data_IF_819510499137
#
_entry.id   IF_819510499137
#
_cell.length_a   1.000
_cell.length_b   1.000
_cell.length_c   1.000
_cell.angle_alpha   90.00
_cell.angle_beta   90.00
_cell.angle_gamma   90.00
#
_symmetry.space_group_name_H-M   'P 1'
#
loop_
_entity.id
_entity.type
_entity.pdbx_description
1 polymer ?
#
# COMPACT_ATOMS: atom_id res chain seq x y z
N UNK A 1 -13.56 15.52 12.50
CA UNK A 1 -13.15 14.86 10.83
C UNK A 1 -12.96 13.12 11.42
N UNK A 2 -12.98 12.58 10.25
CA UNK A 2 -13.07 10.73 9.96
C UNK A 2 -11.63 11.04 9.63
N UNK A 3 -10.52 9.77 10.85
CA UNK A 3 -9.62 9.73 10.25
C UNK A 3 -9.18 8.01 10.51
N UNK A 4 -8.50 7.51 9.34
CA UNK A 4 -8.39 6.22 8.91
C UNK A 4 -7.21 5.63 9.86
N UNK A 5 -7.14 4.70 10.62
CA UNK A 5 -5.67 3.90 11.47
C UNK A 5 -5.64 3.05 11.19
N UNK A 6 -3.90 2.43 10.75
CA UNK A 6 -4.14 1.59 9.96
C UNK A 6 -2.89 0.64 10.72
N UNK A 7 -2.88 -0.17 10.75
CA UNK A 7 -1.95 -1.00 11.99
C UNK A 7 -1.55 -2.47 11.19
N UNK A 8 -0.41 -2.10 11.28
CA UNK A 8 0.71 -3.63 10.98
C UNK A 8 1.59 -4.56 11.79
N UNK A 9 1.47 -5.35 11.40
CA UNK A 9 2.47 -6.22 12.14
C UNK A 9 1.98 -6.93 13.47
N UNK A 10 2.38 -6.28 14.43
CA UNK A 10 2.36 -7.05 16.27
C UNK A 10 0.79 -5.88 16.32
N UNK A 11 0.80 -4.90 15.88
CA UNK A 11 -0.18 -3.81 16.44
C UNK A 11 -0.85 -4.47 16.02
N UNK A 12 -1.23 -4.78 15.08
CA UNK A 12 -2.85 -5.62 13.82
C UNK A 12 -2.79 -6.42 14.97
N UNK A 13 -2.75 -7.36 15.57
CA UNK A 13 -2.91 -8.81 16.39
C UNK A 13 -3.20 -8.03 17.83
N UNK A 14 -2.86 -7.03 18.19
CA UNK A 14 -3.28 -5.64 19.25
C UNK A 14 -4.84 -5.40 19.31
N UNK A 15 -4.76 -4.73 17.98
CA UNK A 15 -6.08 -4.38 17.48
C UNK A 15 -7.32 -4.95 17.24
N UNK A 16 -6.97 -6.04 16.77
CA UNK A 16 -7.56 -7.52 15.95
C UNK A 16 -7.71 -7.06 14.82
N UNK A 17 -8.04 -5.58 14.05
CA UNK A 17 -8.31 -5.31 12.91
C UNK A 17 -6.95 -4.38 12.16
N UNK A 18 -6.83 -4.61 10.75
CA UNK A 18 -5.97 -4.04 9.40
C UNK A 18 -5.93 -2.22 9.65
N UNK A 19 -7.17 -2.13 9.80
CA UNK A 19 -7.57 -0.44 9.27
C UNK A 19 -9.29 -0.46 10.42
N UNK A 20 -8.93 0.80 10.88
CA UNK A 20 -9.97 1.02 11.79
C UNK A 20 -10.16 3.14 11.42
N UNK A 21 -11.77 3.16 11.34
CA UNK A 21 -12.07 4.90 11.45
C UNK A 21 -11.94 5.15 12.55
N UNK A 22 -12.07 6.32 13.17
CA UNK A 22 -12.09 7.18 13.86
C UNK A 22 -12.36 8.44 13.92
N UNK A 23 -13.47 8.91 14.45
CA UNK A 23 -14.38 10.39 14.42
C UNK A 23 -13.20 11.09 15.60
N UNK A 24 -12.80 12.08 14.95
CA UNK A 24 -11.32 12.75 16.11
C UNK A 24 -12.19 14.39 16.19
N UNK A 25 -12.15 15.54 16.91
CA UNK A 25 -12.05 17.07 16.90
C UNK A 25 -11.54 17.35 15.82
N UNK A 26 -11.96 18.08 15.09
CA UNK A 26 -10.66 19.35 13.74
C UNK A 26 -10.14 19.80 14.12
N UNK A 27 -8.88 19.72 13.74
CA UNK A 27 -7.55 20.64 13.26
C UNK A 27 -6.93 19.42 15.12
N UNK A 28 -7.12 17.86 15.11
CA UNK A 28 -6.30 17.46 16.32
C UNK A 28 -5.12 16.38 15.38
N UNK A 29 -3.89 16.66 16.81
CA UNK A 29 -2.86 16.37 16.26
C UNK A 29 -2.32 14.66 16.14
N UNK A 30 -1.58 14.54 15.54
CA UNK A 30 -1.47 13.17 15.70
C UNK A 30 -1.01 12.74 16.99
N UNK A 31 -0.66 13.19 17.85
CA UNK A 31 -0.41 13.08 19.11
C UNK A 31 -1.51 13.22 19.65
N UNK A 32 -2.48 13.72 19.63
CA UNK A 32 -3.67 13.80 20.77
C UNK A 32 -4.45 12.34 20.20
N UNK A 33 -4.17 11.71 18.96
CA UNK A 33 -4.78 10.65 18.31
C UNK A 33 -4.00 9.70 18.07
N UNK A 34 -2.63 9.56 18.30
CA UNK A 34 -2.20 8.30 19.42
C UNK A 34 -2.27 8.29 20.97
N UNK A 35 -2.62 9.15 21.27
CA UNK A 35 -2.96 8.76 23.05
C UNK A 35 -4.56 8.23 22.81
N UNK A 36 -5.46 8.95 22.16
CA UNK A 36 -6.62 8.39 22.80
C UNK A 36 -6.47 7.05 21.51
N UNK A 37 -5.62 6.17 20.84
CA UNK A 37 -5.56 4.96 20.53
C UNK A 37 -5.13 4.48 21.74
N UNK A 38 -4.15 4.85 22.36
CA UNK A 38 -3.26 3.84 23.28
C UNK A 38 -4.59 3.97 24.76
N UNK A 39 -5.16 4.42 24.66
CA UNK A 39 -6.17 4.75 25.56
C UNK A 39 -7.24 3.95 25.38
N UNK A 40 -7.66 3.69 24.08
CA UNK A 40 -8.91 2.72 23.62
C UNK A 40 -8.36 1.35 23.15
N UNK A 41 -6.98 0.95 23.77
CA UNK A 41 -5.99 0.08 23.14
C UNK A 41 -5.15 -0.16 24.18
N UNK A 42 -5.85 -1.24 25.35
CA UNK A 42 -4.61 -1.49 26.13
C UNK A 42 -3.46 -2.70 25.46
N UNK A 43 -3.58 -3.07 24.42
CA UNK A 43 -2.50 -3.97 23.46
C UNK A 43 -1.28 -2.94 22.87
N UNK A 44 -2.03 -1.31 23.04
CA UNK A 44 -0.89 -0.35 22.50
C UNK A 44 -0.30 0.72 23.43
N UNK A 45 -0.72 0.43 24.61
CA UNK A 45 -0.56 1.17 25.64
C UNK A 45 0.81 1.07 25.81
N UNK A 46 1.47 2.49 26.08
CA UNK A 46 2.88 2.15 26.33
C UNK A 46 4.47 1.83 25.45
N UNK A 47 3.57 1.27 24.01
CA UNK A 47 4.12 0.56 23.09
C UNK A 47 4.68 1.98 21.45
N UNK A 48 3.43 2.76 21.84
CA UNK A 48 3.98 3.93 20.89
C UNK A 48 3.94 5.04 20.89
N UNK A 49 3.77 5.59 22.38
CA UNK A 49 4.29 6.59 23.56
C UNK A 49 5.53 6.21 24.40
N UNK A 50 6.40 6.52 24.51
CA UNK A 50 7.18 6.81 25.25
C UNK A 50 6.76 7.16 27.41
N UNK A 51 7.53 6.78 28.29
CA UNK A 51 6.71 7.55 29.64
C UNK A 51 6.84 9.17 29.50
N UNK A 52 7.44 9.50 28.50
CA UNK A 52 7.58 11.55 28.69
C UNK A 52 6.20 11.44 27.56
N UNK A 53 5.52 10.78 27.21
CA UNK A 53 4.58 11.20 26.24
C UNK A 53 5.42 11.76 25.01
N UNK A 54 5.83 11.08 24.40
CA UNK A 54 6.62 11.23 23.19
C UNK A 54 6.42 10.07 21.87
N UNK A 55 6.54 10.56 20.77
CA UNK A 55 6.59 9.25 19.78
C UNK A 55 8.09 8.08 20.34
N UNK A 56 7.96 7.17 20.13
CA UNK A 56 9.13 6.68 20.35
C UNK A 56 9.92 6.25 19.20
N UNK A 57 11.19 6.45 18.72
CA UNK A 57 12.00 6.44 17.84
C UNK A 57 12.24 5.76 17.31
N UNK A 58 12.03 4.25 17.87
CA UNK A 58 11.96 3.17 16.94
C UNK A 58 10.40 2.67 16.44
N UNK A 59 9.69 3.51 16.59
CA UNK A 59 8.26 3.58 15.97
C UNK A 59 8.46 4.52 14.76
N UNK A 60 7.89 3.56 13.52
CA UNK A 60 7.35 4.56 12.25
C UNK A 60 5.88 5.35 12.55
N UNK A 61 5.49 6.11 12.30
CA UNK A 61 4.17 6.61 12.33
C UNK A 61 3.74 7.33 10.88
N UNK A 62 3.33 7.08 10.38
CA UNK A 62 2.91 8.04 8.72
C UNK A 62 1.65 8.35 8.69
N UNK A 63 1.79 9.55 8.39
CA UNK A 63 0.27 10.48 7.80
C UNK A 63 -0.03 10.65 6.46
N UNK A 64 -0.82 10.02 5.55
CA UNK A 64 -0.87 9.40 4.12
C UNK A 64 0.39 9.05 3.58
N UNK A 65 0.66 7.82 4.42
CA UNK A 65 2.33 8.10 3.63
C UNK A 65 3.21 8.46 3.90
N UNK A 66 3.79 9.40 4.47
CA UNK A 66 4.58 10.35 4.91
C UNK A 66 4.84 10.78 6.17
N UNK A 67 6.10 9.95 6.57
CA UNK A 67 6.47 10.49 7.99
C UNK A 67 6.45 11.39 8.84
N UNK A 68 5.74 11.35 10.26
CA UNK A 68 5.58 12.54 11.18
C UNK A 68 6.53 13.03 11.52
N UNK A 69 7.86 12.46 11.98
CA UNK A 69 8.80 12.60 12.44
C UNK A 69 9.24 13.76 11.70
N UNK A 70 9.41 13.72 10.18
CA UNK A 70 10.02 14.86 9.14
C UNK A 70 9.12 15.70 9.13
N UNK A 71 8.06 15.75 9.96
CA UNK A 71 7.09 17.33 9.45
C UNK A 71 7.08 17.44 10.72
N UNK A 72 6.27 17.99 11.68
CA UNK A 72 5.83 18.09 13.16
C UNK A 72 5.79 17.20 14.63
N UNK A 73 5.84 16.25 13.58
CA UNK A 73 6.06 15.18 14.58
C UNK A 73 4.60 14.77 15.49
N UNK A 74 4.80 14.91 16.50
CA UNK A 74 3.52 14.49 17.33
C UNK A 74 2.47 15.93 17.14
N UNK A 75 3.06 17.16 17.00
CA UNK A 75 2.47 18.21 16.59
C UNK A 75 1.73 18.35 15.24
N UNK A 76 1.95 17.21 14.17
CA UNK A 76 1.20 17.37 12.82
C UNK A 76 -0.07 17.41 12.53
N UNK A 77 -1.02 18.54 12.72
CA UNK A 77 -2.14 18.64 12.32
C UNK A 77 -2.79 17.48 11.30
N UNK A 78 -3.77 16.83 11.49
CA UNK A 78 -4.27 15.98 10.84
C UNK A 78 -5.56 16.68 10.43
N UNK A 79 -6.26 16.15 8.88
CA UNK A 79 -7.36 16.47 8.17
C UNK A 79 -8.16 15.48 8.07
N UNK A 80 -9.76 15.93 7.79
CA UNK A 80 -10.91 14.55 7.42
C UNK A 80 -10.61 13.89 6.45
N UNK A 81 -10.55 12.85 6.69
CA UNK A 81 -10.27 11.47 5.55
C UNK A 81 -8.83 11.64 5.91
N UNK A 82 -8.03 11.71 6.59
CA UNK A 82 -6.46 11.42 6.62
C UNK A 82 -6.41 10.14 7.09
N UNK A 83 -5.21 9.24 6.42
CA UNK A 83 -4.51 8.19 6.99
C UNK A 83 -3.75 8.05 7.93
N UNK A 84 -3.90 7.62 8.76
CA UNK A 84 -2.38 7.13 9.92
C UNK A 84 -2.07 5.83 9.91
N UNK A 85 -0.87 5.67 9.80
CA UNK A 85 -0.39 4.20 9.95
C UNK A 85 0.44 4.20 10.42
N UNK A 86 0.61 3.24 11.65
CA UNK A 86 1.54 2.98 13.03
C UNK A 86 1.98 1.65 12.54
N UNK A 87 3.13 1.81 12.58
CA UNK A 87 4.41 0.52 12.43
C UNK A 87 5.36 -0.35 13.19
N UNK A 88 4.92 -1.04 14.36
CA UNK A 88 6.00 -1.26 15.70
C UNK A 88 7.63 -1.28 15.09
N UNK A 89 8.86 -1.59 15.88
CA UNK A 89 9.80 -1.50 16.03
C UNK A 89 10.42 -2.65 14.53
N UNK A 90 11.25 -1.96 13.75
CA UNK A 90 11.82 -3.11 12.98
C UNK A 90 13.19 -3.53 13.32
N UNK A 91 13.16 -4.23 14.80
CA UNK A 91 14.05 -5.34 15.09
C UNK A 91 14.82 -5.91 13.48
N UNK A 92 15.70 -5.45 12.69
CA UNK A 92 16.06 -6.36 11.55
C UNK A 92 15.81 -7.62 11.67
N UNK A 93 15.66 -8.22 10.74
CA UNK A 93 15.32 -9.83 9.86
C UNK A 93 15.51 -9.63 8.51
N UNK A 94 16.88 -9.88 8.01
CA UNK A 94 16.97 -9.39 6.71
C UNK A 94 15.95 -10.00 5.30
N UNK A 95 15.18 -8.87 5.09
CA UNK A 95 14.74 -9.51 3.28
C UNK A 95 14.05 -7.92 3.45
N UNK A 96 14.58 -7.07 2.22
CA UNK A 96 13.92 -6.21 1.63
C UNK A 96 12.87 -5.18 1.74
N UNK A 97 13.20 -4.49 2.83
CA UNK A 97 12.10 -3.32 2.56
C UNK A 97 12.95 -2.21 2.73
N UNK A 98 12.85 -1.30 1.76
CA UNK A 98 13.39 -0.16 1.60
C UNK A 98 13.80 1.05 0.44
N UNK A 99 12.98 1.45 -0.34
CA UNK A 99 12.98 2.74 -0.43
C UNK A 99 11.58 3.61 -1.25
N UNK A 100 11.04 4.39 -1.21
CA UNK A 100 10.43 5.51 -1.64
C UNK A 100 11.72 6.65 -1.95
N UNK A 101 12.16 7.04 -2.69
CA UNK A 101 13.02 8.17 -2.55
C UNK A 101 14.10 8.40 -3.97
N UNK A 102 13.59 8.85 -5.04
CA UNK A 102 14.89 9.10 -6.27
C UNK A 102 15.70 8.52 -6.38
N UNK A 103 15.41 7.46 -7.65
CA UNK A 103 16.81 7.44 -8.46
C UNK A 103 17.90 7.00 -8.12
N UNK A 104 17.72 5.57 -7.92
CA UNK A 104 19.27 4.65 -7.77
C UNK A 104 18.42 3.11 -8.11
N UNK A 105 19.22 2.39 -9.30
CA UNK A 105 18.56 1.52 -9.28
C UNK A 105 18.93 0.49 -8.52
N UNK A 106 17.73 0.27 -7.75
CA UNK A 106 18.04 -1.33 -6.79
C UNK A 106 17.66 -2.32 -7.62
N UNK A 107 18.85 -3.18 -7.85
CA UNK A 107 19.14 -4.42 -8.15
C UNK A 107 19.17 -5.35 -6.86
N UNK A 108 17.87 -6.10 -7.06
CA UNK A 108 17.44 -7.27 -6.11
C UNK A 108 18.56 -8.01 -6.32
N UNK A 109 19.46 -9.16 -6.02
CA UNK A 109 20.35 -10.15 -6.23
C UNK A 109 20.27 -10.44 -7.18
N UNK A 110 19.34 -10.51 -8.48
CA UNK A 110 19.24 -10.95 -9.18
C UNK A 110 18.71 -10.23 -10.75
N UNK A 111 18.82 -8.72 -10.17
CA UNK A 111 18.02 -7.90 -11.08
C UNK A 111 16.97 -7.91 -11.35
N UNK A 112 16.11 -8.29 -10.71
CA UNK A 112 14.62 -8.31 -11.11
C UNK A 112 14.12 -7.33 -10.12
N UNK A 113 12.71 -6.38 -10.38
CA UNK A 113 11.98 -5.77 -10.38
C UNK A 113 10.63 -5.98 -10.09
N UNK A 114 9.71 -4.99 -9.03
CA UNK A 114 8.35 -5.45 -9.07
C UNK A 114 7.57 -3.86 -9.55
N UNK A 115 7.12 -4.27 -10.36
CA UNK A 115 5.70 -3.16 -10.26
C UNK A 115 4.09 -3.38 -10.85
N UNK A 116 3.29 -2.53 -10.37
CA UNK A 116 1.82 -2.62 -10.17
C UNK A 116 1.67 -1.56 -10.87
N UNK A 117 0.33 -1.78 -11.44
CA UNK A 117 -0.35 -1.12 -12.51
C UNK A 117 -2.12 -1.21 -12.29
N UNK A 118 -2.75 -0.27 -12.27
CA UNK A 118 -4.48 -0.26 -11.83
C UNK A 118 -4.80 -0.16 -13.20
N UNK A 119 -5.65 -0.93 -13.96
CA UNK A 119 -6.38 -0.58 -15.12
C UNK A 119 -8.04 -0.33 -14.49
N UNK A 120 -8.59 0.54 -15.16
CA UNK A 120 -10.33 0.63 -15.37
C UNK A 120 -11.01 0.58 -16.47
N UNK A 121 -12.20 -0.22 -16.34
CA UNK A 121 -12.62 -0.47 -18.02
C UNK A 121 -12.41 -1.65 -18.27
N UNK A 122 -11.63 -2.60 -18.05
CA UNK A 122 -11.61 -3.67 -17.94
C UNK A 122 -11.70 -5.09 -16.92
N UNK A 123 -11.88 -6.17 -17.92
CA UNK A 123 -12.57 -7.40 -16.46
C UNK A 123 -11.11 -8.23 -16.28
N UNK A 124 -10.84 -8.55 -14.97
CA UNK A 124 -9.95 -9.35 -14.97
C UNK A 124 -9.50 -10.26 -15.72
N UNK A 125 -10.54 -11.06 -16.23
CA UNK A 125 -10.47 -12.34 -17.19
C UNK A 125 -10.03 -11.71 -18.56
N UNK A 126 -9.87 -10.90 -18.96
CA UNK A 126 -9.40 -10.10 -20.05
C UNK A 126 -8.33 -9.37 -19.97
N UNK A 127 -7.90 -9.40 -19.26
CA UNK A 127 -6.30 -8.89 -18.47
C UNK A 127 -5.74 -9.92 -18.23
N UNK A 128 -5.72 -11.20 -17.74
CA UNK A 128 -5.28 -12.42 -18.06
C UNK A 128 -5.47 -12.96 -19.35
N UNK A 129 -6.38 -12.92 -20.22
CA UNK A 129 -6.13 -13.07 -21.58
C UNK A 129 -5.17 -12.23 -22.33
N UNK A 130 -4.61 -11.04 -22.07
CA UNK A 130 -3.88 -9.94 -22.65
C UNK A 130 -2.40 -11.09 -22.18
N UNK A 131 -2.52 -11.16 -20.87
CA UNK A 131 -1.08 -11.47 -20.51
C UNK A 131 -0.66 -12.93 -20.93
N UNK A 132 -1.71 -13.33 -21.38
CA UNK A 132 -1.01 -15.00 -22.03
C UNK A 132 -1.13 -14.63 -23.99
N UNK A 133 -1.57 -14.24 -24.46
CA UNK A 133 -0.86 -13.69 -25.53
C UNK A 133 0.20 -12.81 -25.60
N UNK A 134 0.42 -11.87 -24.21
CA UNK A 134 1.49 -11.25 -24.39
C UNK A 134 2.53 -12.58 -23.88
N UNK A 135 2.64 -13.58 -24.22
CA UNK A 135 3.80 -14.91 -23.66
C UNK A 135 3.50 -15.43 -22.26
N UNK A 136 2.62 -14.67 -20.99
CA UNK A 136 2.61 -15.82 -20.22
C UNK A 136 1.36 -16.78 -20.65
N UNK A 137 1.78 -18.07 -19.22
CA UNK A 137 1.16 -19.16 -18.75
C UNK A 137 0.35 -18.67 -17.55
N UNK A 138 -1.10 -19.73 -17.67
CA UNK A 138 -1.95 -19.43 -16.07
C UNK A 138 -1.30 -20.29 -15.19
N UNK A 139 -0.35 -20.07 -14.40
CA UNK A 139 0.08 -20.87 -13.34
C UNK A 139 -0.87 -20.84 -12.14
N UNK A 140 -1.86 -20.10 -12.00
CA UNK A 140 -2.91 -20.23 -10.96
C UNK A 140 -4.21 -19.18 -11.37
N UNK A 141 -5.22 -19.09 -10.57
CA UNK A 141 -6.21 -18.45 -10.53
C UNK A 141 -6.22 -17.14 -11.12
N UNK A 142 -5.39 -16.49 -10.26
CA UNK A 142 -5.23 -14.76 -10.27
C UNK A 142 -3.57 -14.76 -10.83
N UNK A 143 -2.93 -15.61 -11.24
CA UNK A 143 -1.48 -15.75 -11.49
C UNK A 143 -1.65 -16.09 -12.89
N UNK A 144 -0.37 -15.74 -13.22
CA UNK A 144 0.13 -15.14 -14.78
C UNK A 144 1.31 -15.42 -15.05
N UNK A 145 2.46 -16.65 -15.11
CA UNK A 145 3.83 -16.29 -15.46
C UNK A 145 4.45 -16.50 -16.57
N UNK A 146 4.86 -15.51 -17.27
CA UNK A 146 6.12 -15.57 -18.47
C UNK A 146 7.66 -16.12 -18.19
N UNK A 147 8.15 -16.40 -19.54
CA UNK A 147 9.51 -16.83 -19.25
C UNK A 147 10.28 -16.06 -18.60
N UNK A 148 10.18 -15.03 -18.33
CA UNK A 148 11.30 -13.94 -17.55
C UNK A 148 10.39 -12.98 -16.72
N UNK A 149 9.10 -13.48 -16.28
CA UNK A 149 8.44 -12.56 -15.47
C UNK A 149 7.08 -13.04 -15.02
N UNK A 150 6.55 -12.20 -13.59
CA UNK A 150 5.48 -12.98 -13.58
C UNK A 150 4.54 -11.97 -13.14
N UNK A 151 3.15 -12.21 -13.19
CA UNK A 151 2.23 -11.03 -12.95
C UNK A 151 1.18 -11.67 -12.03
N UNK A 152 0.46 -11.22 -11.03
CA UNK A 152 -0.19 -11.11 -10.35
C UNK A 152 -1.44 -9.90 -10.90
N UNK A 153 -2.92 -10.96 -10.83
CA UNK A 153 -4.00 -10.22 -11.07
C UNK A 153 -4.99 -10.06 -9.87
N UNK A 154 -5.60 -8.61 -9.42
CA UNK A 154 -6.17 -8.79 -8.84
C UNK A 154 -7.45 -7.67 -9.28
N UNK A 155 -8.79 -8.02 -9.31
CA UNK A 155 -10.18 -7.21 -9.30
C UNK A 155 -11.03 -6.73 -8.15
N UNK A 156 -10.75 -5.62 -8.42
CA UNK A 156 -12.24 -4.99 -7.11
C UNK A 156 -12.88 -3.75 -8.02
N UNK A 157 -14.07 -3.11 -7.14
CA UNK A 157 -14.90 -2.54 -7.63
C UNK A 157 -14.78 -1.43 -6.74
N UNK A 158 -14.55 -0.52 -7.65
CA UNK A 158 -14.15 0.87 -7.55
C UNK A 158 -15.25 1.65 -7.81
N UNK A 159 -15.81 2.60 -6.50
CA UNK A 159 -16.69 3.84 -6.75
C UNK A 159 -15.77 4.89 -7.99
N UNK A 160 -16.73 5.24 -9.20
CA UNK A 160 -16.55 5.82 -9.62
C UNK A 160 -17.11 7.01 -10.21
N UNK A 161 -17.13 8.28 -9.60
CA UNK A 161 -17.95 9.41 -10.13
C UNK A 161 -19.42 9.60 -9.85
N UNK A 162 -19.97 9.49 -8.65
CA UNK A 162 -21.34 9.48 -8.79
C UNK A 162 -22.12 7.80 -8.28
N UNK A 163 -23.31 7.32 -8.54
CA UNK A 163 -23.60 5.97 -8.38
C UNK A 163 -23.11 4.93 -9.26
N UNK A 164 -21.69 4.97 -10.23
CA UNK A 164 -21.59 4.26 -10.79
C UNK A 164 -20.14 3.08 -10.14
N UNK A 165 -20.32 1.58 -10.44
CA UNK A 165 -19.03 1.07 -9.87
C UNK A 165 -18.58 0.75 -11.12
N UNK A 166 -17.45 0.82 -11.04
CA UNK A 166 -16.38 0.44 -12.58
C UNK A 166 -15.22 -0.99 -11.85
N UNK A 167 -15.26 -1.75 -12.34
CA UNK A 167 -14.20 -2.67 -12.03
C UNK A 167 -12.86 -1.56 -12.10
N UNK A 168 -11.75 -2.23 -11.11
CA UNK A 168 -10.43 -1.92 -11.35
C UNK A 168 -9.82 -3.18 -10.92
N UNK A 169 -8.57 -3.80 -12.15
CA UNK A 169 -7.92 -4.51 -12.28
C UNK A 169 -6.65 -4.44 -12.00
N UNK A 170 -6.04 -4.71 -11.01
CA UNK A 170 -4.47 -4.40 -10.33
C UNK A 170 -3.51 -5.41 -11.15
N UNK A 171 -2.88 -5.13 -12.10
CA UNK A 171 -1.66 -6.03 -11.94
C UNK A 171 -0.17 -5.51 -11.58
N UNK A 172 0.32 -6.93 -10.59
CA UNK A 172 1.76 -6.99 -9.90
C UNK A 172 2.38 -7.40 -10.42
N UNK A 173 3.24 -6.55 -11.45
CA UNK A 173 4.31 -7.18 -12.52
C UNK A 173 6.00 -7.83 -11.79
N UNK A 174 6.53 -8.91 -11.91
CA UNK A 174 7.54 -8.97 -10.62
C UNK A 174 8.36 -9.40 -12.12
N UNK A 175 9.46 -9.20 -12.39
CA UNK A 175 10.80 -9.19 -13.25
C UNK A 175 11.70 -8.41 -13.50
N UNK A 176 12.27 -8.82 -14.74
CA UNK A 176 13.38 -7.72 -15.21
C UNK A 176 13.04 -6.59 -15.94
N UNK A 177 13.33 -5.44 -14.92
CA UNK A 177 13.00 -4.04 -15.48
C UNK A 177 12.90 -4.27 -17.23
N UNK A 178 13.98 -4.65 -17.81
CA UNK A 178 13.89 -4.65 -19.17
C UNK A 178 13.13 -5.52 -20.25
N UNK A 179 12.46 -6.88 -19.01
CA UNK A 179 11.05 -7.14 -19.81
C UNK A 179 10.05 -6.74 -18.89
N UNK A 180 10.00 -5.92 -18.43
CA UNK A 180 8.60 -5.54 -17.69
C UNK A 180 8.38 -4.11 -18.02
N UNK A 181 9.23 -3.57 -18.43
CA UNK A 181 8.55 -1.92 -19.03
C UNK A 181 7.62 -1.91 -20.71
N UNK A 182 8.47 -3.17 -21.65
CA UNK A 182 8.03 -3.41 -22.45
C UNK A 182 6.36 -3.81 -22.49
N UNK A 183 6.41 -5.04 -21.82
CA UNK A 183 5.21 -5.64 -21.39
C UNK A 183 4.08 -4.32 -20.53
N UNK A 184 4.39 -3.89 -19.64
CA UNK A 184 3.21 -3.15 -19.27
C UNK A 184 2.65 -2.02 -20.40
N UNK A 185 4.11 -1.63 -21.37
CA UNK A 185 3.13 -0.85 -22.48
C UNK A 185 2.33 -1.09 -23.46
N UNK A 186 2.98 -2.38 -23.44
CA UNK A 186 2.41 -3.25 -24.44
C UNK A 186 0.59 -3.26 -24.02
N UNK A 187 0.53 -3.98 -23.25
CA UNK A 187 -0.29 -3.96 -21.79
C UNK A 187 -1.50 -2.65 -21.79
N UNK A 188 -0.97 -1.69 -21.69
CA UNK A 188 -1.49 -0.52 -21.62
C UNK A 188 -2.12 0.01 -22.97
N UNK A 189 -1.24 -0.02 -24.03
CA UNK A 189 -2.04 0.50 -25.08
C UNK A 189 -3.45 -0.44 -25.75
N UNK A 190 -3.16 -2.13 -25.17
CA UNK A 190 -4.28 -2.80 -25.47
C UNK A 190 -4.93 -3.03 -24.70
N UNK A 191 -5.23 -2.55 -23.38
CA UNK A 191 -5.90 -2.49 -22.55
C UNK A 191 -6.91 -1.02 -22.80
N UNK A 192 -5.97 0.25 -23.39
CA UNK A 192 -7.06 1.62 -23.64
C UNK A 192 -7.66 1.24 -24.92
N UNK A 193 -7.24 0.13 -25.94
CA UNK A 193 -8.05 -0.12 -26.84
C UNK A 193 -9.25 -0.83 -27.25
N UNK A 194 -9.51 -1.27 -26.00
CA UNK A 194 -10.73 -2.58 -25.87
C UNK A 194 -11.88 -1.49 -24.95
N UNK A 195 -11.73 -0.99 -24.22
CA UNK A 195 -12.79 -0.04 -23.63
C UNK A 195 -13.32 0.78 -24.93
N UNK A 196 -13.33 0.68 -25.66
CA UNK A 196 -14.35 2.10 -26.63
C UNK A 196 -15.23 0.97 -27.35
#
# INVERSE_FOLDING_TARGET
>A
MEIELRFFATFRAAVGSKTISRSFDDGADVGTVLRALETEFDGLEGEILDDAGELRPQLSVLKNGREVVHMDGLTTTLADGDAVSVFPPVAGGNGDAGTSGRGEAGAGADGTVRREKAFRGISERLAREYLVNLGGEKVGDHVVEGPDWRTETSAEKVDVAGSMQLTEVTLVFEGPPETLEPLMEKFGRKAMRAGG
#
